data_IF_561048415409
#
_entry.id   IF_561048415409
#
_cell.length_a   1.000
_cell.length_b   1.000
_cell.length_c   1.000
_cell.angle_alpha   90.00
_cell.angle_beta   90.00
_cell.angle_gamma   90.00
#
_symmetry.space_group_name_H-M   'P 1'
#
loop_
_entity.id
_entity.type
_entity.pdbx_description
1 polymer ?
#
# COMPACT_ATOMS: atom_id res chain seq x y z
N UNK A 1 -37.97 -3.75 2.06
CA UNK A 1 -37.98 -5.50 2.09
C UNK A 1 -36.86 -5.77 1.02
N UNK A 2 -35.59 -6.18 1.57
CA UNK A 2 -34.54 -6.58 1.03
C UNK A 2 -35.07 -7.82 -0.60
N UNK A 3 -35.72 -7.68 -1.55
CA UNK A 3 -35.87 -8.95 -2.54
C UNK A 3 -34.47 -9.39 -2.92
N UNK A 4 -35.24 -10.98 -2.23
CA UNK A 4 -33.48 -11.93 -2.32
C UNK A 4 -33.11 -12.08 -4.31
N UNK A 5 -33.99 -12.01 -4.71
CA UNK A 5 -33.61 -11.65 -6.12
C UNK A 5 -32.17 -10.62 -6.34
N UNK A 6 -32.99 -9.36 -6.15
CA UNK A 6 -31.42 -8.16 -6.38
C UNK A 6 -30.36 -8.18 -4.89
N UNK A 7 -30.25 -9.16 -3.87
CA UNK A 7 -29.58 -9.25 -3.32
C UNK A 7 -28.60 -10.32 -4.21
N UNK A 8 -29.08 -11.12 -4.53
CA UNK A 8 -28.74 -12.12 -5.47
C UNK A 8 -27.62 -11.32 -6.46
N UNK A 9 -28.18 -10.81 -7.19
CA UNK A 9 -27.68 -10.22 -8.59
C UNK A 9 -26.51 -9.32 -7.70
N UNK A 10 -26.68 -8.62 -6.58
CA UNK A 10 -25.57 -7.36 -6.36
C UNK A 10 -24.53 -8.38 -6.29
N UNK A 11 -24.88 -9.48 -5.51
CA UNK A 11 -23.75 -10.50 -4.84
C UNK A 11 -22.61 -10.98 -6.17
N UNK A 12 -23.26 -11.47 -7.21
CA UNK A 12 -22.70 -11.56 -8.56
C UNK A 12 -21.87 -10.72 -8.94
N UNK A 13 -22.28 -9.40 -9.09
CA UNK A 13 -21.68 -8.54 -9.56
C UNK A 13 -20.43 -8.08 -8.35
N UNK A 14 -20.38 -7.93 -7.34
CA UNK A 14 -19.39 -7.80 -6.32
C UNK A 14 -18.47 -9.05 -6.07
N UNK A 15 -18.91 -9.83 -6.70
CA UNK A 15 -17.63 -11.29 -6.64
C UNK A 15 -17.11 -11.10 -7.71
N UNK A 16 -17.96 -10.98 -9.52
CA UNK A 16 -17.13 -10.69 -10.10
C UNK A 16 -16.24 -9.65 -10.56
N UNK A 17 -16.94 -8.35 -10.22
CA UNK A 17 -15.61 -7.27 -10.44
C UNK A 17 -14.40 -6.75 -9.16
N UNK A 18 -14.98 -7.35 -7.67
CA UNK A 18 -14.55 -6.97 -6.72
C UNK A 18 -13.16 -7.86 -5.89
N UNK A 19 -13.22 -9.30 -6.26
CA UNK A 19 -12.66 -10.19 -6.01
C UNK A 19 -11.53 -9.99 -6.23
N UNK A 20 -10.74 -8.73 -7.43
CA UNK A 20 -9.73 -8.66 -7.82
C UNK A 20 -8.73 -7.40 -6.54
N UNK A 21 -9.68 -6.98 -6.08
CA UNK A 21 -9.31 -6.18 -4.72
C UNK A 21 -8.55 -6.55 -3.81
N UNK A 22 -8.61 -7.86 -3.23
CA UNK A 22 -8.74 -9.14 -2.44
C UNK A 22 -7.74 -9.48 -2.90
N UNK A 23 -7.39 -9.82 -4.25
CA UNK A 23 -6.19 -11.15 -4.59
C UNK A 23 -4.95 -9.39 -4.60
N UNK A 24 -5.31 -8.65 -4.89
CA UNK A 24 -4.18 -7.06 -5.02
C UNK A 24 -3.79 -7.11 -3.85
N UNK A 25 -4.80 -7.01 -2.32
CA UNK A 25 -3.86 -6.54 -1.23
C UNK A 25 -3.49 -7.43 -0.60
N UNK A 26 -3.86 -8.86 -1.04
CA UNK A 26 -3.05 -10.32 -0.64
C UNK A 26 -1.77 -10.29 -1.37
N UNK A 27 -1.39 -9.70 -2.51
CA UNK A 27 -0.23 -9.27 -3.25
C UNK A 27 0.55 -8.61 -2.77
N UNK A 28 0.31 -7.61 -2.52
CA UNK A 28 0.76 -6.37 -1.55
C UNK A 28 1.42 -6.23 -0.21
N UNK A 29 0.44 -7.65 0.56
CA UNK A 29 1.01 -8.03 1.65
C UNK A 29 2.47 -8.98 1.67
N UNK A 30 3.06 -9.32 0.60
CA UNK A 30 4.11 -9.91 0.59
C UNK A 30 4.76 -9.25 0.42
N UNK A 31 6.19 -9.60 1.72
CA UNK A 31 7.59 -8.66 2.08
C UNK A 31 8.52 -8.89 1.03
N UNK A 32 9.31 -7.63 0.93
CA UNK A 32 10.41 -8.22 -0.23
C UNK A 32 9.85 -7.54 -1.81
N UNK A 33 8.88 -6.87 -1.80
CA UNK A 33 9.15 -7.20 -3.10
C UNK A 33 9.47 -5.44 -3.84
N UNK A 34 9.81 -5.37 -5.19
CA UNK A 34 10.46 -4.10 -5.45
C UNK A 34 8.98 -2.62 -5.72
N UNK A 35 9.67 -1.62 -5.17
CA UNK A 35 8.58 -0.57 -5.41
C UNK A 35 7.98 -0.45 -7.11
N UNK A 36 8.59 -0.90 -7.84
CA UNK A 36 7.86 -0.58 -8.97
C UNK A 36 7.03 -1.77 -8.97
N UNK A 37 7.22 -3.17 -9.00
CA UNK A 37 6.59 -4.35 -9.04
C UNK A 37 5.13 -3.67 -8.22
N UNK A 38 5.20 -3.65 -7.15
CA UNK A 38 3.92 -2.52 -6.40
C UNK A 38 3.00 -2.09 -7.10
N UNK A 39 3.69 -0.90 -7.69
CA UNK A 39 3.09 0.44 -8.31
C UNK A 39 2.20 -0.26 -10.08
N UNK A 40 3.51 -1.57 -10.19
CA UNK A 40 2.37 -2.49 -11.31
C UNK A 40 1.38 -2.74 -10.89
N UNK A 41 1.63 -4.02 -9.70
CA UNK A 41 0.25 -4.47 -9.45
C UNK A 41 -1.12 -3.32 -9.01
N UNK A 42 -1.12 -1.97 -8.50
CA UNK A 42 -1.55 -1.49 -8.31
C UNK A 42 -2.17 -0.30 -9.61
N UNK A 43 -1.58 0.18 -10.43
CA UNK A 43 -1.91 0.48 -11.49
C UNK A 43 -2.72 -0.57 -12.59
N UNK A 44 -2.37 -1.92 -13.01
CA UNK A 44 -3.18 -2.93 -13.57
C UNK A 44 -4.61 -3.36 -12.63
N UNK A 45 -4.58 -3.02 -11.50
CA UNK A 45 -5.87 -3.38 -10.51
C UNK A 45 -6.62 -1.79 -11.05
N UNK A 46 -6.13 -0.95 -10.98
CA UNK A 46 -6.81 0.44 -11.56
C UNK A 46 -7.78 0.44 -12.56
N UNK A 47 -6.98 -0.13 -14.21
CA UNK A 47 -7.30 -0.33 -15.16
C UNK A 47 -8.38 -1.36 -15.22
N UNK A 48 -8.35 -2.66 -14.85
CA UNK A 48 -9.84 -3.48 -14.61
C UNK A 48 -11.01 -2.85 -13.54
N UNK A 49 -10.70 -2.06 -12.60
CA UNK A 49 -11.70 -1.63 -12.39
C UNK A 49 -12.39 -0.54 -13.37
N UNK A 50 -11.88 0.33 -13.88
CA UNK A 50 -11.83 1.40 -14.40
C UNK A 50 -12.97 0.92 -15.87
N UNK A 51 -12.78 -0.45 -16.34
CA UNK A 51 -13.20 -0.95 -17.40
C UNK A 51 -14.34 -1.47 -16.93
N UNK A 52 -14.84 -1.47 -15.58
CA UNK A 52 -16.10 -2.16 -15.25
C UNK A 52 -17.67 -1.40 -15.83
N UNK A 53 -18.17 -1.69 -16.74
CA UNK A 53 -19.20 -1.46 -17.58
C UNK A 53 -20.31 -1.12 -16.97
N UNK A 54 -21.31 0.20 -17.19
CA UNK A 54 -22.30 0.58 -16.39
C UNK A 54 -22.84 1.41 -15.37
N UNK A 55 -23.53 1.96 -14.82
CA UNK A 55 -23.66 2.34 -13.90
C UNK A 55 -23.12 2.80 -12.49
N UNK A 56 -22.72 1.29 -12.29
CA UNK A 56 -22.30 1.28 -10.84
C UNK A 56 -20.52 1.56 -11.66
N UNK A 57 -19.78 0.86 -12.78
CA UNK A 57 -18.60 1.00 -12.83
C UNK A 57 -18.26 2.40 -12.91
N UNK A 58 -19.22 3.55 -13.56
CA UNK A 58 -18.70 4.79 -13.76
C UNK A 58 -18.97 5.39 -12.01
N UNK A 59 -19.31 4.92 -11.42
CA UNK A 59 -19.10 5.37 -9.86
C UNK A 59 -17.87 5.00 -9.21
N UNK A 60 -17.73 3.58 -9.93
CA UNK A 60 -16.11 3.37 -9.30
C UNK A 60 -15.28 3.87 -9.75
N UNK A 61 -14.94 3.99 -11.46
CA UNK A 61 -14.06 5.06 -11.67
C UNK A 61 -14.03 6.36 -11.87
N UNK A 62 -14.72 7.24 -10.98
CA UNK A 62 -14.94 8.16 -10.59
C UNK A 62 -14.33 8.29 -9.13
N UNK A 63 -14.47 7.07 -8.28
CA UNK A 63 -13.79 7.63 -7.08
C UNK A 63 -12.40 6.54 -7.62
N UNK A 64 -12.00 6.26 -8.47
CA UNK A 64 -10.53 6.27 -8.57
C UNK A 64 -9.83 7.59 -9.05
N UNK A 65 -10.06 8.35 -9.78
CA UNK A 65 -9.70 9.42 -9.82
C UNK A 65 -9.86 10.13 -9.26
N UNK A 66 -10.77 10.60 -7.88
CA UNK A 66 -10.59 10.67 -6.66
C UNK A 66 -9.85 10.34 -5.69
N UNK A 67 -9.28 9.06 -5.50
CA UNK A 67 -8.54 8.65 -4.79
C UNK A 67 -7.35 9.38 -5.20
N UNK A 68 -6.87 8.77 -6.55
CA UNK A 68 -5.71 9.11 -7.04
C UNK A 68 -5.33 10.77 -6.65
N UNK A 69 -6.59 11.94 -6.92
CA UNK A 69 -5.91 12.86 -7.06
C UNK A 69 -5.69 13.53 -4.87
N UNK A 70 -6.57 12.87 -4.51
CA UNK A 70 -6.27 12.87 -2.86
C UNK A 70 -5.05 12.30 -2.25
N UNK A 71 -4.79 10.66 -2.67
CA UNK A 71 -3.05 10.87 -2.22
C UNK A 71 -1.83 10.76 -2.77
N UNK A 72 -1.63 11.56 -2.46
CA UNK A 72 -0.34 12.49 -2.53
C UNK A 72 0.72 11.98 -2.31
N UNK A 73 0.74 10.77 -1.30
CA UNK A 73 1.69 10.04 -1.22
C UNK A 73 2.08 8.94 -2.02
N UNK A 74 0.97 8.13 -2.70
CA UNK A 74 1.00 7.63 -3.88
C UNK A 74 1.64 8.02 -5.13
N UNK A 75 1.34 8.83 -5.38
CA UNK A 75 2.18 9.60 -6.66
C UNK A 75 2.99 10.01 -6.50
N UNK A 76 3.72 10.56 -5.42
CA UNK A 76 4.81 10.44 -5.35
C UNK A 76 5.51 9.68 -5.34
N UNK A 77 5.52 8.33 -5.02
CA UNK A 77 6.29 6.75 -4.89
C UNK A 77 5.74 6.45 -6.14
N UNK A 78 4.84 6.97 -7.46
CA UNK A 78 4.63 6.77 -8.77
C UNK A 78 5.29 7.15 -9.26
N UNK A 79 6.06 8.61 -8.76
CA UNK A 79 7.07 8.97 -9.84
C UNK A 79 8.07 8.60 -9.34
N UNK A 80 8.97 8.38 -7.83
CA UNK A 80 9.65 7.65 -7.75
C UNK A 80 9.89 6.63 -8.61
N UNK A 81 9.39 5.37 -8.75
CA UNK A 81 8.96 3.85 -9.38
C UNK A 81 9.15 4.26 -10.79
N UNK A 82 8.78 4.90 -11.29
CA UNK A 82 8.70 5.66 -12.83
C UNK A 82 10.55 6.13 -13.32
N UNK A 83 11.32 6.94 -11.86
CA UNK A 83 12.37 7.36 -12.48
C UNK A 83 13.66 5.90 -12.23
N UNK A 84 13.15 5.08 -11.24
CA UNK A 84 13.65 3.86 -10.91
C UNK A 84 13.42 2.73 -12.00
N UNK A 85 12.61 3.20 -13.07
CA UNK A 85 12.12 2.48 -14.15
C UNK A 85 13.21 3.23 -15.46
N UNK A 86 14.06 4.26 -15.45
CA UNK A 86 14.75 4.67 -16.01
C UNK A 86 13.88 5.67 -17.15
N UNK A 87 13.22 6.61 -16.23
CA UNK A 87 12.40 7.34 -16.59
C UNK A 87 12.85 9.18 -16.96
N UNK A 88 13.56 9.68 -17.70
CA UNK A 88 14.53 11.00 -17.39
C UNK A 88 13.33 12.35 -17.35
N UNK A 89 12.20 11.88 -17.71
CA UNK A 89 11.01 13.17 -17.98
C UNK A 89 10.44 13.49 -16.45
N UNK A 90 10.37 12.60 -15.17
CA UNK A 90 10.07 12.86 -13.95
C UNK A 90 10.65 13.63 -13.07
N UNK A 91 10.56 15.08 -13.13
CA UNK A 91 10.74 15.61 -11.92
C UNK A 91 10.68 15.07 -10.73
N UNK A 92 11.78 15.07 -9.26
CA UNK A 92 11.34 14.82 -8.09
C UNK A 92 11.82 16.19 -7.68
N UNK A 93 11.23 16.18 -6.50
CA UNK A 93 12.03 17.17 -5.59
C UNK A 93 12.91 17.62 -5.31
N UNK A 94 13.89 18.82 -5.40
CA UNK A 94 15.08 19.62 -5.52
C UNK A 94 16.09 18.51 -4.06
N UNK A 95 15.24 18.68 -2.63
CA UNK A 95 15.63 17.60 -1.54
C UNK A 95 15.64 16.23 -1.55
N UNK A 96 16.00 15.59 -2.69
CA UNK A 96 16.27 14.28 -2.93
C UNK A 96 17.46 13.99 -3.90
N UNK A 97 18.34 13.58 -3.10
CA UNK A 97 19.72 12.83 -4.06
C UNK A 97 19.37 11.20 -5.01
N UNK A 98 20.30 11.64 -5.87
CA UNK A 98 20.13 9.86 -6.36
C UNK A 98 20.54 8.74 -6.30
N UNK A 99 21.35 8.97 -4.51
CA UNK A 99 20.88 7.64 -3.83
C UNK A 99 20.21 7.87 -2.82
N UNK A 100 19.25 8.93 -2.48
CA UNK A 100 18.26 8.74 -1.88
C UNK A 100 17.04 8.41 -2.35
N UNK A 101 16.90 8.10 -3.65
CA UNK A 101 15.97 7.48 -4.61
C UNK A 101 16.18 6.47 -4.80
N UNK A 102 17.19 5.98 -5.15
CA UNK A 102 17.67 4.50 -5.33
C UNK A 102 17.39 3.61 -3.92
N UNK A 103 17.71 4.24 -2.92
CA UNK A 103 17.44 3.61 -1.92
C UNK A 103 15.67 3.13 -1.19
N UNK A 104 15.30 3.78 -2.12
CA UNK A 104 13.57 4.00 -1.89
C UNK A 104 13.07 2.56 -2.82
N UNK A 105 13.94 1.87 -3.72
CA UNK A 105 13.85 0.82 -4.76
C UNK A 105 12.69 -0.17 -3.70
N UNK A 106 12.92 -0.32 -2.25
CA UNK A 106 11.90 -1.88 -1.81
C UNK A 106 11.00 -0.79 -0.70
N UNK A 107 10.70 0.01 -1.07
CA UNK A 107 10.31 1.30 -0.37
C UNK A 107 8.48 0.53 -0.27
N UNK A 108 7.80 0.09 0.96
CA UNK A 108 6.66 -0.63 1.00
C UNK A 108 5.62 0.69 0.78
N UNK A 109 4.45 0.26 0.03
CA UNK A 109 3.30 1.38 -0.61
C UNK A 109 2.22 0.87 0.46
N UNK A 110 2.70 -0.11 1.54
CA UNK A 110 1.11 -0.64 2.22
C UNK A 110 1.66 -0.57 3.85
N UNK A 111 0.78 -0.08 4.63
CA UNK A 111 1.29 -0.31 5.73
C UNK A 111 1.77 -1.88 6.87
N UNK A 112 1.44 -2.61 5.93
CA UNK A 112 1.66 -3.90 6.61
C UNK A 112 2.61 -4.00 7.12
N UNK A 113 4.00 -4.04 6.68
CA UNK A 113 5.09 -4.25 7.15
C UNK A 113 5.31 -3.15 8.33
N UNK A 114 4.49 -2.01 8.81
CA UNK A 114 4.53 -1.08 9.77
C UNK A 114 3.86 -2.32 11.11
N UNK A 115 2.31 -2.44 10.29
CA UNK A 115 1.57 -3.06 11.28
C UNK A 115 2.01 -4.43 12.19
N UNK A 116 2.75 -5.49 11.34
CA UNK A 116 3.82 -6.76 11.57
C UNK A 116 4.78 -6.10 12.55
N UNK A 117 5.39 -4.99 12.38
CA UNK A 117 6.63 -4.61 13.41
C UNK A 117 6.14 -4.53 15.06
N UNK A 118 4.64 -3.28 14.77
CA UNK A 118 3.80 -2.75 15.91
C UNK A 118 3.89 -4.20 16.69
N UNK A 119 3.38 -5.35 15.48
CA UNK A 119 2.63 -6.29 16.53
C UNK A 119 4.05 -7.22 17.52
N UNK A 120 5.39 -7.14 16.77
CA UNK A 120 6.22 -7.63 18.05
C UNK A 120 6.55 -6.71 18.74
N UNK A 121 6.72 -5.62 18.79
CA UNK A 121 6.35 -4.51 19.72
C UNK A 121 5.42 -4.26 21.06
N UNK A 122 4.91 -5.30 20.67
CA UNK A 122 3.40 -5.15 21.37
C UNK A 122 4.06 -5.49 22.70
N UNK A 123 4.78 -6.52 23.08
CA UNK A 123 5.88 -6.67 23.95
C UNK A 123 6.58 -5.76 25.02
N UNK A 124 6.60 -4.72 24.40
CA UNK A 124 7.46 -3.69 24.55
C UNK A 124 6.66 -2.51 24.62
N UNK A 125 5.87 -2.46 23.65
CA UNK A 125 5.00 -0.57 24.04
C UNK A 125 3.73 -1.17 24.52
N UNK A 126 3.81 -2.13 25.93
CA UNK A 126 2.62 -2.59 26.73
C UNK A 126 2.90 -1.46 27.95
N UNK A 127 1.69 -1.28 28.56
CA UNK A 127 1.20 -0.16 29.47
C UNK A 127 2.08 -1.04 31.21
N UNK A 128 2.20 -2.48 30.52
CA UNK A 128 2.07 -3.08 32.17
C UNK A 128 4.15 -2.76 31.77
N UNK A 129 4.83 -2.17 31.51
CA UNK A 129 6.05 -1.77 31.75
C UNK A 129 6.03 -0.35 32.13
N UNK A 130 6.26 -0.06 34.03
CA UNK A 130 6.09 0.85 34.57
C UNK A 130 7.48 1.60 34.81
N UNK A 131 8.63 0.96 34.16
CA UNK A 131 10.23 1.19 34.38
C UNK A 131 11.03 1.21 33.36
N UNK A 132 10.29 1.17 32.43
CA UNK A 132 11.20 1.72 31.04
C UNK A 132 11.50 2.73 30.65
N UNK A 133 12.26 3.47 30.67
CA UNK A 133 12.32 5.30 29.78
C UNK A 133 12.79 5.14 28.50
N UNK A 134 12.38 6.07 27.90
CA UNK A 134 12.01 6.34 26.03
C UNK A 134 13.61 6.00 25.23
N UNK A 135 14.70 5.72 25.75
CA UNK A 135 16.01 5.81 25.63
C UNK A 135 15.76 3.97 25.38
N UNK A 136 15.54 3.74 26.66
CA UNK A 136 15.58 2.04 26.32
C UNK A 136 14.60 1.66 25.52
N UNK A 137 13.44 2.11 25.17
CA UNK A 137 12.73 1.85 24.48
C UNK A 137 13.28 1.83 22.98
N UNK A 138 13.75 2.88 22.86
CA UNK A 138 14.72 2.97 21.10
C UNK A 138 15.54 1.72 21.07
N UNK A 139 16.30 1.55 21.86
CA UNK A 139 16.96 0.33 22.25
C UNK A 139 16.42 -0.87 21.70
N UNK A 140 15.40 -1.33 22.38
CA UNK A 140 14.50 -2.98 22.38
C UNK A 140 14.07 -2.86 20.90
N UNK A 141 13.37 -1.24 20.42
CA UNK A 141 13.18 -1.34 18.55
C UNK A 141 13.89 -1.74 17.79
N UNK A 142 15.28 -0.88 17.97
CA UNK A 142 16.33 -0.50 16.74
C UNK A 142 17.28 -2.43 17.13
N UNK A 143 16.84 -2.78 18.20
CA UNK A 143 17.59 -4.42 18.00
C UNK A 143 16.17 -5.78 17.61
N UNK A 144 14.88 -5.12 17.92
CA UNK A 144 14.10 -6.05 17.51
C UNK A 144 14.12 -5.97 15.76
N UNK A 145 14.00 -4.39 15.18
CA UNK A 145 13.99 -4.09 14.02
C UNK A 145 15.24 -4.93 13.21
N UNK A 146 16.56 -5.06 13.70
CA UNK A 146 17.65 -5.43 13.07
C UNK A 146 17.40 -7.68 13.18
N UNK A 147 17.06 -7.79 14.30
CA UNK A 147 16.73 -8.89 14.38
C UNK A 147 15.40 -9.50 13.26
N UNK A 148 15.09 -8.41 12.39
CA UNK A 148 13.81 -9.50 11.52
C UNK A 148 14.85 -9.18 9.98
N UNK A 149 15.73 -8.92 10.19
CA UNK A 149 16.89 -8.84 8.65
C UNK A 149 17.30 -10.31 8.45
N UNK A 150 17.58 -11.01 9.35
CA UNK A 150 17.93 -12.27 9.28
C UNK A 150 16.75 -13.54 9.75
#
# INVERSE_FOLDING_TARGET
MLHLQSVKNDLIFIKTNFLQIVTTIKSLEKSNTALVDMINIIENTFTQLEQIPGEKGEVVKTKILQLQQKNKGYKFLKNIGQVLSGNNTVQLPENYSPTMVADLQYSPVTSVDVERSFSIYKNILTNRRTKMTPEHMEQYIVINCYCKIN
#
